data_IF_171568979695
#
_entry.id   IF_171568979695
#
_cell.length_a   1.000
_cell.length_b   1.000
_cell.length_c   1.000
_cell.angle_alpha   90.00
_cell.angle_beta   90.00
_cell.angle_gamma   90.00
#
_symmetry.space_group_name_H-M   'P 1'
#
loop_
_entity.id
_entity.type
_entity.pdbx_description
1 polymer ?
#
# COMPACT_ATOMS: atom_id res chain seq x y z
N UNK A 1 14.44 -9.27 -10.13
CA UNK A 1 14.20 -8.06 -9.93
C UNK A 1 12.30 -7.92 -10.79
N UNK A 2 12.03 -8.59 -11.80
CA UNK A 2 10.94 -8.52 -12.26
C UNK A 2 9.70 -8.93 -11.24
N UNK A 3 9.95 -9.82 -10.49
CA UNK A 3 8.90 -10.20 -9.34
C UNK A 3 8.77 -8.66 -8.80
N UNK A 4 9.66 -7.82 -8.31
CA UNK A 4 9.70 -6.41 -7.34
C UNK A 4 9.08 -5.38 -8.26
N UNK A 5 9.30 -5.39 -9.02
CA UNK A 5 8.14 -4.73 -10.11
C UNK A 5 7.01 -4.65 -10.75
N UNK A 6 6.74 -6.03 -10.28
CA UNK A 6 5.17 -6.59 -10.52
C UNK A 6 4.58 -6.41 -9.43
N UNK A 7 5.55 -6.85 -8.00
CA UNK A 7 4.42 -5.98 -6.57
C UNK A 7 4.46 -4.58 -6.83
N UNK A 8 5.53 -3.54 -6.92
CA UNK A 8 5.23 -2.59 -6.57
C UNK A 8 3.87 -1.89 -7.59
N UNK A 9 4.12 -2.30 -9.01
CA UNK A 9 3.17 -1.79 -9.63
C UNK A 9 1.79 -2.53 -9.59
N UNK A 10 1.22 -3.80 -8.43
CA UNK A 10 0.33 -4.22 -8.21
C UNK A 10 0.22 -3.23 -7.17
N UNK A 11 0.96 -2.91 -5.84
CA UNK A 11 0.49 -2.08 -5.02
C UNK A 11 -0.27 -0.16 -5.79
N UNK A 12 0.19 0.14 -6.74
CA UNK A 12 -0.11 0.87 -7.01
C UNK A 12 -1.57 1.01 -7.38
N UNK A 13 -1.86 0.32 -8.24
CA UNK A 13 -2.60 -0.08 -8.97
C UNK A 13 -4.04 -0.62 -7.78
N UNK A 14 -3.82 -1.00 -7.31
CA UNK A 14 -4.52 -1.24 -5.92
C UNK A 14 -4.92 -0.36 -5.26
N UNK A 15 -3.99 0.53 -4.71
CA UNK A 15 -4.40 2.30 -4.37
C UNK A 15 -5.08 2.53 -5.37
N UNK A 16 -4.69 2.84 -6.58
CA UNK A 16 -5.63 3.93 -7.77
C UNK A 16 -7.37 2.97 -7.90
N UNK A 17 -7.13 1.87 -7.85
CA UNK A 17 -8.95 1.28 -7.51
C UNK A 17 -9.43 1.52 -6.37
N UNK A 18 -8.78 1.32 -5.00
CA UNK A 18 -9.69 2.27 -3.82
C UNK A 18 -9.92 3.52 -4.09
N UNK A 19 -8.75 4.02 -4.54
CA UNK A 19 -9.11 6.19 -4.57
C UNK A 19 -9.42 6.16 -5.78
N UNK A 20 -10.64 5.53 -6.48
CA UNK A 20 -11.07 5.35 -7.88
C UNK A 20 -10.51 6.60 -8.69
N UNK A 21 -9.40 6.53 -9.04
CA UNK A 21 -8.11 7.22 -9.75
C UNK A 21 -7.68 6.71 -11.10
N UNK A 22 -8.18 6.90 -12.40
CA UNK A 22 -8.06 5.89 -13.63
C UNK A 22 -6.82 5.95 -14.11
N UNK A 23 -6.07 7.19 -13.74
CA UNK A 23 -4.68 7.80 -13.81
C UNK A 23 -4.02 8.19 -13.37
N UNK A 24 -2.28 7.95 -13.23
CA UNK A 24 -1.71 8.74 -12.04
C UNK A 24 -1.97 10.36 -12.05
N UNK A 25 -2.17 10.72 -12.69
CA UNK A 25 -2.25 12.12 -12.76
C UNK A 25 -3.87 12.36 -12.31
N UNK A 26 -4.51 11.54 -11.92
CA UNK A 26 -5.84 11.89 -11.59
C UNK A 26 -5.99 11.42 -9.69
N UNK A 27 -4.88 10.68 -9.85
CA UNK A 27 -4.48 10.62 -8.20
C UNK A 27 -3.86 10.95 -7.72
N UNK A 28 -2.78 12.24 -8.41
CA UNK A 28 -1.83 12.91 -7.86
C UNK A 28 -3.54 14.42 -7.58
N UNK A 29 -3.86 14.32 -8.27
CA UNK A 29 -5.26 15.84 -8.32
C UNK A 29 -6.17 15.39 -6.90
N UNK A 30 -6.58 14.41 -7.47
CA UNK A 30 -7.69 14.29 -6.55
C UNK A 30 -7.31 12.77 -5.48
N UNK A 31 -6.15 12.43 -5.32
CA UNK A 31 -6.35 11.61 -3.95
C UNK A 31 -6.24 12.62 -2.68
N UNK A 32 -7.00 11.98 -1.63
CA UNK A 32 -7.15 12.66 -0.03
C UNK A 32 -5.98 12.29 0.67
N UNK A 33 -5.56 12.67 1.33
CA UNK A 33 -4.66 12.35 2.69
C UNK A 33 -5.69 12.24 3.73
N UNK A 34 -4.99 12.19 4.63
CA UNK A 34 -5.46 12.04 6.15
C UNK A 34 -4.41 12.19 7.23
N UNK A 35 -3.97 12.70 8.33
CA UNK A 35 -3.01 12.38 9.50
C UNK A 35 -3.23 11.19 10.34
N UNK A 36 -2.48 10.66 10.27
CA UNK A 36 -2.42 9.85 10.95
C UNK A 36 -1.74 9.43 12.36
N UNK A 37 -1.83 9.23 13.47
CA UNK A 37 -1.03 9.27 14.87
C UNK A 37 -0.15 7.51 14.65
N UNK A 38 0.90 8.11 15.71
CA UNK A 38 1.49 6.78 15.64
C UNK A 38 1.38 5.34 16.27
N UNK A 39 0.08 5.59 16.49
CA UNK A 39 -0.66 4.42 16.83
C UNK A 39 -1.45 3.65 15.87
N UNK A 40 -2.29 4.82 15.14
CA UNK A 40 -2.42 4.50 13.89
C UNK A 40 -1.52 3.57 12.88
N UNK A 41 -0.31 4.44 12.79
CA UNK A 41 0.56 3.59 12.08
C UNK A 41 0.83 2.30 12.46
N UNK A 42 1.24 1.80 13.54
CA UNK A 42 1.48 0.62 14.26
C UNK A 42 -0.07 0.14 14.07
N UNK A 43 -1.02 0.21 14.10
CA UNK A 43 -2.61 -0.38 13.31
C UNK A 43 -2.50 -0.97 12.00
N UNK A 44 -1.72 0.13 11.18
CA UNK A 44 -2.05 -0.20 9.55
C UNK A 44 -1.03 -1.19 9.50
N UNK A 45 -0.64 -1.51 10.04
CA UNK A 45 0.98 -2.82 10.38
C UNK A 45 0.56 -4.08 10.53
N UNK A 46 1.04 -5.15 10.08
CA UNK A 46 0.68 -6.30 10.96
C UNK A 46 1.15 -6.36 12.15
N UNK A 47 0.32 -6.65 13.47
CA UNK A 47 0.37 -6.65 14.92
C UNK A 47 -0.59 -7.87 15.54
N UNK A 48 0.03 -8.02 16.25
CA UNK A 48 -0.39 -9.07 17.31
C UNK A 48 -0.51 -10.53 16.68
N UNK A 49 0.14 -11.07 15.42
CA UNK A 49 0.30 -12.27 15.22
C UNK A 49 2.06 -12.67 14.99
N UNK A 50 2.41 -13.58 15.16
CA UNK A 50 3.69 -14.45 14.34
C UNK A 50 3.44 -14.59 12.73
N UNK A 51 3.90 -14.01 12.19
CA UNK A 51 4.42 -13.97 10.57
C UNK A 51 5.07 -15.70 10.32
N UNK A 52 4.60 -16.58 9.56
CA UNK A 52 4.95 -17.55 9.55
C UNK A 52 5.85 -18.14 8.19
N UNK A 53 5.12 -16.68 7.32
CA UNK A 53 5.84 -17.19 6.07
C UNK A 53 5.98 -15.65 5.50
N UNK A 54 7.35 -15.30 5.09
CA UNK A 54 7.01 -13.64 4.49
C UNK A 54 6.27 -13.88 2.91
N UNK A 55 5.47 -12.38 3.00
CA UNK A 55 5.11 -12.17 1.64
C UNK A 55 6.08 -11.57 0.78
N UNK A 56 5.64 -11.35 -0.74
CA UNK A 56 6.35 -11.29 -1.97
C UNK A 56 6.12 -9.33 -1.61
N UNK A 57 5.29 -8.75 -1.27
CA UNK A 57 4.98 -7.45 -0.83
C UNK A 57 5.42 -7.00 0.12
N UNK A 58 5.62 -7.73 1.35
CA UNK A 58 5.43 -7.22 2.49
C UNK A 58 6.95 -7.52 3.43
N UNK A 59 8.18 -6.80 2.86
CA UNK A 59 9.63 -6.42 3.32
C UNK A 59 9.69 -5.69 4.79
N UNK A 60 10.08 -6.08 5.69
CA UNK A 60 10.34 -5.30 6.67
C UNK A 60 11.83 -4.42 6.59
#
# INVERSE_FOLDING_TARGET
MLAIIHQSIGGIRASMGYTGCATIEIMHDKAGFVRVTSAGMRESHVHDVTITKEAPNYRA
#
